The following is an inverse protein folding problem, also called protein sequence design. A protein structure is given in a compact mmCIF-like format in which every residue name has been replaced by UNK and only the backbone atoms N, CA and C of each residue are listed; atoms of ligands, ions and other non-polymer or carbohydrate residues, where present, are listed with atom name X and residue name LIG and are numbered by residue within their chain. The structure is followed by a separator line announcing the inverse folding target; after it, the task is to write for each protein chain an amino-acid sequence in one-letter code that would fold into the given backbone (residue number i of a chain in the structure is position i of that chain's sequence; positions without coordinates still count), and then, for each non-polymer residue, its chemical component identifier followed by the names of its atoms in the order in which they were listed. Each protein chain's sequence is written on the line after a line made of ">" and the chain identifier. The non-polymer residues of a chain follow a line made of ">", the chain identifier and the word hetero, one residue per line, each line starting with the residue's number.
data_IF_558812855089
#
_entry.id   IF_558812855089
#
_cell.length_a   1.000
_cell.length_b   1.000
_cell.length_c   1.000
_cell.angle_alpha   90.00
_cell.angle_beta   90.00
_cell.angle_gamma   90.00
#
_symmetry.space_group_name_H-M   'P 1'
#
loop_
_entity.id
_entity.type
_entity.pdbx_description
1 polymer ?
#
# COMPACT_ATOMS: atom_id res chain seq x y z
N UNK A 1 40.08 -20.15 13.99
CA UNK A 1 39.45 -19.02 13.60
C UNK A 1 38.31 -19.60 11.81
N UNK A 2 37.31 -20.07 12.01
CA UNK A 2 36.52 -20.51 10.57
C UNK A 2 36.28 -19.45 10.10
N UNK A 3 36.26 -19.32 8.70
CA UNK A 3 35.60 -18.35 8.23
C UNK A 3 34.24 -18.34 7.86
N UNK A 4 33.92 -17.28 8.55
CA UNK A 4 32.54 -16.78 8.27
C UNK A 4 31.91 -16.59 6.80
N UNK A 5 31.41 -17.03 6.20
CA UNK A 5 30.80 -17.22 4.68
C UNK A 5 29.68 -15.67 4.52
N UNK A 6 30.77 -14.61 4.06
CA UNK A 6 29.73 -13.20 3.42
C UNK A 6 28.76 -13.63 2.50
N UNK A 7 28.08 -14.62 2.68
CA UNK A 7 26.77 -14.58 1.96
C UNK A 7 25.81 -13.28 2.47
N UNK A 8 25.44 -12.54 1.52
CA UNK A 8 24.61 -11.37 1.17
C UNK A 8 23.89 -12.10 1.63
N UNK A 9 23.30 -11.45 3.14
CA UNK A 9 22.16 -11.56 3.60
C UNK A 9 20.75 -11.72 2.41
N UNK A 10 20.73 -12.43 1.99
CA UNK A 10 19.48 -12.21 1.00
C UNK A 10 17.86 -12.16 1.90
N UNK A 11 18.02 -10.96 2.00
CA UNK A 11 16.38 -10.86 2.77
C UNK A 11 15.13 -11.24 1.95
N UNK A 12 15.82 -11.36 0.60
CA UNK A 12 14.24 -11.62 0.00
C UNK A 12 14.19 -12.86 -0.48
N UNK A 13 14.95 -14.10 -0.12
CA UNK A 13 15.07 -15.19 -0.58
C UNK A 13 14.93 -15.98 1.44
N UNK A 14 14.57 -15.21 2.53
CA UNK A 14 14.25 -15.68 3.49
C UNK A 14 12.92 -15.08 3.31
N UNK A 15 12.24 -13.76 3.12
CA UNK A 15 10.94 -13.10 3.60
C UNK A 15 10.08 -14.35 2.40
N UNK A 16 10.48 -14.96 1.91
CA UNK A 16 9.61 -15.86 0.81
C UNK A 16 9.41 -17.04 1.27
N UNK A 17 9.98 -17.48 2.57
CA UNK A 17 10.27 -18.76 2.70
C UNK A 17 9.32 -18.71 3.92
N UNK A 18 8.47 -19.69 3.80
CA UNK A 18 7.09 -19.64 5.02
C UNK A 18 7.47 -20.95 5.95
N UNK A 19 8.42 -20.34 7.36
CA UNK A 19 8.95 -21.35 8.44
C UNK A 19 8.64 -20.51 9.69
N UNK A 20 8.82 -21.33 10.65
CA UNK A 20 9.14 -20.70 11.80
C UNK A 20 9.91 -19.60 12.47
N UNK A 21 11.05 -19.41 11.63
CA UNK A 21 12.68 -19.32 11.85
C UNK A 21 12.23 -17.58 11.10
N UNK A 22 11.65 -17.58 10.20
CA UNK A 22 11.41 -16.69 8.97
C UNK A 22 10.55 -15.68 9.22
N UNK A 23 9.64 -15.91 10.58
CA UNK A 23 8.41 -15.19 11.01
C UNK A 23 9.08 -14.33 12.32
N UNK A 24 9.88 -15.09 12.98
CA UNK A 24 10.59 -15.11 14.25
C UNK A 24 12.04 -13.89 13.82
N UNK A 25 12.68 -14.19 12.67
CA UNK A 25 13.11 -12.83 11.95
C UNK A 25 12.68 -11.76 11.82
N UNK A 26 11.31 -11.89 10.58
CA UNK A 26 10.77 -11.01 10.56
C UNK A 26 9.93 -9.97 11.85
N UNK A 27 9.84 -10.45 12.63
CA UNK A 27 8.87 -9.90 13.66
C UNK A 27 10.11 -9.18 14.41
N UNK A 28 11.59 -9.76 14.67
CA UNK A 28 12.89 -9.16 14.90
C UNK A 28 12.83 -7.57 14.72
N UNK A 29 13.36 -8.10 13.12
CA UNK A 29 13.31 -7.07 12.29
C UNK A 29 12.49 -5.58 12.45
N UNK A 30 11.33 -5.94 12.48
CA UNK A 30 10.29 -5.16 12.65
C UNK A 30 9.77 -4.42 13.64
N UNK A 31 10.60 -5.00 15.12
CA UNK A 31 11.03 -4.26 16.32
C UNK A 31 12.17 -3.32 16.19
N UNK A 32 13.35 -3.87 15.68
CA UNK A 32 14.09 -3.10 15.74
C UNK A 32 13.56 -1.81 14.59
N UNK A 33 13.21 -1.97 13.58
CA UNK A 33 12.49 -0.33 13.22
C UNK A 33 11.34 0.48 14.24
N UNK A 34 10.81 -0.32 14.35
CA UNK A 34 9.47 0.31 15.10
C UNK A 34 10.59 1.46 16.19
N UNK A 35 11.49 1.28 16.90
CA UNK A 35 12.08 2.31 17.72
C UNK A 35 13.12 3.20 16.83
N UNK A 36 13.27 2.93 15.23
CA UNK A 36 13.69 4.04 14.59
C UNK A 36 12.81 4.83 13.89
N UNK A 37 13.17 6.40 13.57
CA UNK A 37 12.52 7.42 12.81
C UNK A 37 12.73 6.66 11.14
N UNK A 38 11.85 6.53 10.29
CA UNK A 38 11.46 6.12 9.30
C UNK A 38 11.95 7.35 8.30
N UNK A 39 12.78 7.00 7.62
CA UNK A 39 13.30 7.94 6.61
C UNK A 39 13.62 7.20 5.07
N UNK A 40 13.69 8.13 4.10
CA UNK A 40 14.38 7.25 3.25
C UNK A 40 15.38 6.42 3.06
N UNK A 41 16.26 6.29 4.06
CA UNK A 41 17.16 5.33 4.11
C UNK A 41 16.85 4.02 4.63
N UNK A 42 15.58 3.94 5.26
CA UNK A 42 14.92 2.24 5.75
C UNK A 42 14.00 2.07 4.94
N UNK A 43 13.17 3.19 4.27
CA UNK A 43 11.79 3.36 4.21
C UNK A 43 11.74 1.97 2.89
N UNK A 44 12.71 1.62 2.46
CA UNK A 44 12.72 0.03 1.44
C UNK A 44 12.78 -0.80 2.04
N UNK A 45 13.28 -1.27 3.13
CA UNK A 45 12.98 -2.10 4.25
C UNK A 45 11.84 -2.15 5.04
N UNK A 46 11.39 -1.01 5.22
CA UNK A 46 9.43 -1.16 5.73
C UNK A 46 8.67 -1.76 5.18
N UNK A 47 8.96 -1.39 3.42
CA UNK A 47 7.96 -1.76 2.87
C UNK A 47 7.91 -3.20 2.56
N UNK A 48 9.41 -3.56 2.72
CA UNK A 48 9.57 -5.24 2.56
C UNK A 48 8.61 -5.90 3.42
N UNK A 49 8.71 -5.23 4.41
CA UNK A 49 8.31 -6.02 5.76
C UNK A 49 6.80 -6.04 5.89
N UNK A 50 6.24 -4.59 5.19
CA UNK A 50 4.33 -4.70 5.37
C UNK A 50 4.30 -5.12 3.90
N UNK A 51 5.12 -5.37 2.70
CA UNK A 51 4.98 -6.51 1.65
C UNK A 51 4.67 -8.21 1.62
N UNK A 52 5.71 -8.56 2.91
CA UNK A 52 5.40 -9.67 3.52
C UNK A 52 3.81 -10.11 3.84
N UNK A 53 3.01 -9.09 3.79
CA UNK A 53 1.50 -8.86 4.85
C UNK A 53 1.37 -9.61 6.04
N UNK A 54 2.91 -10.03 7.03
CA UNK A 54 2.47 -10.29 8.12
C UNK A 54 2.06 -9.51 8.89
N UNK A 55 0.56 -9.46 9.39
CA UNK A 55 -0.36 -8.55 10.58
C UNK A 55 0.63 -8.09 11.76
N UNK A 56 0.95 -9.52 12.10
CA UNK A 56 2.26 -9.07 13.64
C UNK A 56 3.37 -8.40 13.67
N UNK A 57 4.03 -8.51 12.42
CA UNK A 57 5.04 -7.34 11.77
C UNK A 57 4.73 -6.30 11.13
N UNK A 58 3.31 -6.25 10.71
CA UNK A 58 3.27 -4.56 10.69
C UNK A 58 2.80 -4.07 11.89
N UNK A 59 1.84 -4.85 12.96
CA UNK A 59 1.22 -4.24 14.21
C UNK A 59 2.53 -3.88 14.58
N UNK A 60 3.47 -4.78 14.81
CA UNK A 60 5.10 -4.18 15.42
C UNK A 60 5.80 -2.84 14.90
N UNK A 61 5.91 -3.12 13.53
CA UNK A 61 6.44 -1.91 12.71
C UNK A 61 5.94 -0.81 13.29
N UNK A 62 4.44 -0.48 13.17
CA UNK A 62 3.44 0.35 13.37
C UNK A 62 3.66 1.08 14.87
N UNK A 63 3.42 0.26 16.00
CA UNK A 63 3.08 0.45 17.00
C UNK A 63 2.05 1.02 17.16
N UNK A 64 2.11 2.12 17.98
CA UNK A 64 1.16 3.94 18.39
C UNK A 64 1.02 4.77 17.15
N UNK A 65 1.65 4.40 15.95
CA UNK A 65 1.84 5.30 14.95
C UNK A 65 0.51 5.08 13.93
N UNK A 66 0.18 6.64 13.63
CA UNK A 66 -0.75 6.45 12.54
C UNK A 66 -0.25 5.68 11.50
N UNK A 67 -0.97 5.23 10.41
CA UNK A 67 -0.48 4.21 9.12
C UNK A 67 -0.51 5.03 8.40
N UNK A 68 -1.33 5.94 8.26
CA UNK A 68 -1.64 6.57 7.22
C UNK A 68 -0.53 7.93 7.23
N UNK A 69 0.01 8.41 8.32
CA UNK A 69 1.28 9.51 8.11
C UNK A 69 2.14 8.96 8.31
N UNK A 70 2.38 7.11 8.41
CA UNK A 70 3.63 6.57 8.65
C UNK A 70 4.93 6.81 8.06
N UNK A 71 4.67 7.42 6.77
CA UNK A 71 5.76 7.04 5.77
C UNK A 71 6.20 9.11 5.97
N UNK A 72 5.48 10.08 6.61
CA UNK A 72 5.52 11.29 6.18
C UNK A 72 6.80 11.88 6.48
N UNK A 73 7.96 11.56 6.99
CA UNK A 73 8.86 11.92 7.27
C UNK A 73 10.00 11.23 5.75
N UNK A 74 9.30 10.13 5.07
CA UNK A 74 10.45 9.83 3.94
C UNK A 74 9.93 10.69 2.78
N UNK A 75 11.29 11.11 1.90
CA UNK A 75 11.30 12.01 0.62
C UNK A 75 10.80 11.10 -0.47
N UNK A 76 9.89 11.49 -0.93
CA UNK A 76 9.25 10.90 -2.19
C UNK A 76 10.38 10.95 -3.24
N UNK A 77 10.86 9.42 -3.82
CA UNK A 77 11.77 9.24 -4.58
C UNK A 77 11.42 8.25 -6.13
N UNK A 78 11.55 8.09 -6.79
CA UNK A 78 11.20 6.94 -7.99
C UNK A 78 11.21 5.28 -7.31
N UNK A 79 12.37 5.04 -6.91
CA UNK A 79 12.14 3.35 -5.83
C UNK A 79 11.39 3.19 -5.29
N UNK A 80 11.00 4.28 -4.30
CA UNK A 80 10.25 4.26 -3.16
C UNK A 80 8.55 4.25 -3.74
N UNK A 81 8.48 5.02 -4.40
CA UNK A 81 7.03 5.10 -5.25
C UNK A 81 7.03 3.65 -5.71
N UNK A 82 8.01 3.92 -6.77
CA UNK A 82 7.26 2.39 -7.51
C UNK A 82 7.32 1.02 -6.62
N UNK A 83 8.03 0.92 -5.39
CA UNK A 83 8.21 -0.14 -4.45
C UNK A 83 6.52 -0.25 -3.54
N UNK A 84 6.18 1.07 -3.37
CA UNK A 84 4.88 1.28 -2.94
C UNK A 84 3.82 0.42 -4.11
N UNK A 85 3.84 1.32 -5.58
CA UNK A 85 3.14 0.98 -6.69
C UNK A 85 2.99 -0.83 -6.85
N UNK A 86 4.37 -1.82 -6.66
CA UNK A 86 4.37 -2.80 -7.17
C UNK A 86 3.80 -3.71 -5.39
N UNK A 87 4.04 -3.24 -4.41
CA UNK A 87 3.09 -3.46 -3.16
C UNK A 87 1.48 -3.45 -3.66
N UNK A 88 1.07 -2.85 -4.34
CA UNK A 88 -0.42 -2.51 -4.25
C UNK A 88 -0.70 -3.22 -5.39
N UNK A 89 0.14 -3.50 -6.06
CA UNK A 89 -0.38 -4.29 -7.47
C UNK A 89 -0.29 -5.36 -7.07
N UNK A 90 0.24 -6.30 -6.44
CA UNK A 90 0.75 -7.51 -5.87
C UNK A 90 -0.55 -8.16 -5.10
N UNK A 91 -1.84 -7.69 -4.68
CA UNK A 91 -2.30 -7.90 -3.56
C UNK A 91 -4.11 -7.63 -4.59
N UNK A 92 -4.96 -8.37 -4.10
CA UNK A 92 -6.13 -8.28 -4.68
C UNK A 92 -7.06 -7.27 -3.35
N UNK A 93 -8.30 -7.00 -3.91
CA UNK A 93 -8.73 -6.39 -2.74
C UNK A 93 -9.24 -6.95 -1.64
N UNK A 94 -9.15 -6.76 -0.56
CA UNK A 94 -8.84 -7.20 0.91
C UNK A 94 -8.24 -8.19 1.25
N UNK A 95 -7.22 -8.06 0.46
CA UNK A 95 -6.32 -9.43 1.01
C UNK A 95 -4.85 -8.33 1.66
N UNK A 96 -4.62 -7.48 1.31
CA UNK A 96 -3.90 -6.34 1.78
C UNK A 96 -3.48 -5.89 3.08
N UNK A 97 -3.76 -6.05 4.43
CA UNK A 97 -3.90 -5.55 5.68
C UNK A 97 -4.24 -4.48 5.38
N UNK A 98 -4.80 -4.10 6.50
CA UNK A 98 -5.64 -2.86 6.29
C UNK A 98 -4.87 -1.39 7.01
N UNK A 99 -3.84 -1.69 7.57
CA UNK A 99 -2.92 -0.79 8.32
C UNK A 99 -1.59 -0.50 7.00
N UNK A 100 -1.04 -1.55 6.64
CA UNK A 100 -0.25 -1.45 5.22
C UNK A 100 -0.80 -0.95 4.23
N UNK A 101 -2.42 -0.68 3.65
CA UNK A 101 -2.69 -0.76 2.57
C UNK A 101 -2.96 0.83 2.95
N UNK A 102 -3.24 1.40 4.13
CA UNK A 102 -3.46 2.96 4.51
C UNK A 102 -2.16 3.76 4.53
N UNK A 103 -1.04 3.47 5.01
CA UNK A 103 0.22 3.46 5.10
C UNK A 103 0.73 4.15 3.50
N UNK A 104 0.57 3.07 2.39
CA UNK A 104 1.08 2.88 1.12
C UNK A 104 0.24 4.13 0.79
N UNK A 105 -1.01 4.12 0.74
CA UNK A 105 -2.06 5.11 0.05
C UNK A 105 -1.64 6.62 0.85
N UNK A 106 -1.51 6.68 2.19
CA UNK A 106 -1.37 7.58 2.71
C UNK A 106 0.36 8.21 2.33
N UNK A 107 1.13 7.38 1.97
CA UNK A 107 2.68 7.73 0.75
C UNK A 107 2.52 8.26 0.03
N UNK A 108 1.40 7.74 -0.88
CA UNK A 108 1.12 8.14 -2.30
C UNK A 108 0.32 9.13 -2.34
N UNK A 109 -0.62 9.90 -1.07
CA UNK A 109 -1.29 10.79 -0.94
C UNK A 109 -0.42 12.04 -0.84
N UNK A 110 0.13 12.04 0.43
CA UNK A 110 1.07 12.61 0.67
C UNK A 110 2.22 13.38 -0.81
N UNK A 111 2.91 11.94 -1.47
CA UNK A 111 3.84 12.23 -2.43
C UNK A 111 3.41 13.66 -3.26
N UNK A 112 2.12 12.97 -3.98
CA UNK A 112 1.65 13.98 -5.28
C UNK A 112 0.70 14.91 -4.58
N UNK A 113 0.62 15.58 -3.41
CA UNK A 113 -0.04 16.28 -2.67
C UNK A 113 0.66 17.97 -3.11
N UNK A 114 0.06 18.83 -4.08
CA UNK A 114 0.47 20.34 -5.24
C UNK A 114 1.71 19.94 -5.01
N UNK A 115 2.52 18.89 -4.93
CA UNK A 115 3.63 19.01 -5.76
C UNK A 115 4.17 19.26 -7.12
N UNK A 116 4.18 20.07 -7.55
CA UNK A 116 4.27 20.19 -9.32
C UNK A 116 5.58 19.31 -9.86
N UNK A 117 6.65 18.95 -9.49
CA UNK A 117 8.00 18.51 -9.75
C UNK A 117 7.92 16.90 -9.66
N UNK A 118 6.33 16.05 -8.33
CA UNK A 118 6.35 14.80 -8.14
C UNK A 118 6.04 13.80 -9.83
N UNK A 119 5.50 14.75 -10.16
CA UNK A 119 5.50 13.97 -11.44
C UNK A 119 6.44 13.60 -12.72
N UNK A 120 7.30 14.47 -12.48
CA UNK A 120 8.70 14.73 -12.81
C UNK A 120 9.27 13.59 -12.45
N UNK A 121 8.99 12.91 -11.66
CA UNK A 121 10.27 12.10 -10.34
C UNK A 121 9.39 10.90 -10.62
N UNK A 122 8.30 10.77 -10.48
CA UNK A 122 7.82 9.37 -11.04
C UNK A 122 6.26 9.46 -11.65
N UNK A 123 6.23 9.44 -12.45
CA UNK A 123 4.83 9.68 -13.75
C UNK A 123 4.25 8.22 -13.20
N UNK A 124 2.84 8.13 -12.53
CA UNK A 124 2.35 6.95 -12.45
C UNK A 124 1.72 6.07 -13.81
N UNK A 125 1.76 5.00 -14.18
CA UNK A 125 0.93 4.80 -15.21
C UNK A 125 -0.22 4.35 -15.24
N UNK A 126 -0.85 4.47 -16.23
CA UNK A 126 -2.37 3.74 -16.29
C UNK A 126 -2.90 2.41 -15.51
N UNK A 127 -1.92 1.01 -15.45
CA UNK A 127 -1.49 0.24 -14.70
C UNK A 127 -1.57 0.25 -12.93
N UNK A 128 -0.51 1.58 -12.37
CA UNK A 128 -0.43 1.70 -11.17
C UNK A 128 -1.73 2.24 -11.10
N UNK A 129 -2.32 3.05 -11.44
CA UNK A 129 -3.61 4.15 -11.48
C UNK A 129 -4.82 2.93 -10.61
N UNK A 130 -5.07 2.25 -12.01
CA UNK A 130 -6.30 1.19 -11.46
C UNK A 130 -5.81 0.15 -10.56
N UNK A 131 -4.22 -0.67 -9.88
CA UNK A 131 -4.15 -1.06 -8.91
C UNK A 131 -4.08 -0.27 -7.84
N UNK A 132 -4.24 0.78 -7.82
CA UNK A 132 -4.61 1.34 -6.77
C UNK A 132 -6.24 1.83 -6.50
N UNK A 133 -6.92 2.17 -7.30
CA UNK A 133 -7.79 2.31 -7.40
C UNK A 133 -9.04 1.02 -7.21
N UNK A 134 -8.63 -0.48 -7.49
CA UNK A 134 -9.47 -1.21 -7.25
C UNK A 134 -9.62 -1.56 -5.93
N UNK A 135 -8.77 -1.27 -4.90
CA UNK A 135 -8.98 -0.99 -3.25
C UNK A 135 -10.58 -0.29 -2.59
N UNK A 136 -10.71 0.47 -3.68
CA UNK A 136 -12.05 1.27 -3.52
C UNK A 136 -13.60 -0.04 -3.67
N UNK A 137 -13.22 -0.90 -3.88
CA UNK A 137 -14.37 -2.33 -3.70
C UNK A 137 -14.47 -3.03 -2.86
N UNK A 138 -13.45 -2.62 -1.76
CA UNK A 138 -13.34 -3.39 -0.41
C UNK A 138 -13.73 -2.28 0.58
N UNK A 139 -13.10 -1.30 0.16
CA UNK A 139 -12.92 -0.40 1.25
C UNK A 139 -14.13 0.90 1.42
N UNK A 140 -14.42 1.48 2.59
CA UNK A 140 -15.65 2.18 2.54
C UNK A 140 -15.29 3.39 3.81
N UNK A 141 -14.26 3.35 3.69
CA UNK A 141 -13.69 3.89 5.44
C UNK A 141 -12.87 5.19 5.10
N UNK A 142 -11.69 5.51 6.01
CA UNK A 142 -10.67 5.93 6.09
C UNK A 142 -9.65 6.01 4.75
N UNK A 143 -9.40 4.73 4.36
CA UNK A 143 -8.95 4.30 3.63
C UNK A 143 -8.86 4.59 2.30
N UNK A 144 -10.70 4.60 1.79
CA UNK A 144 -11.33 4.71 0.32
C UNK A 144 -11.16 6.25 0.26
N UNK A 145 -11.30 7.05 1.46
CA UNK A 145 -11.14 8.91 1.48
C UNK A 145 -9.44 9.01 1.30
N UNK A 146 -8.82 8.03 1.47
CA UNK A 146 -7.13 8.21 1.41
C UNK A 146 -6.48 8.44 -0.28
N UNK A 147 -7.41 7.21 -0.85
CA UNK A 147 -7.30 6.84 -2.03
C UNK A 147 -7.90 8.02 -3.07
N UNK A 148 -9.38 8.33 -2.32
CA UNK A 148 -9.92 9.36 -3.41
C UNK A 148 -8.87 10.90 -3.26
N UNK A 149 -8.36 11.39 -2.47
CA UNK A 149 -7.72 12.03 -2.71
C UNK A 149 -6.00 11.91 -2.68
N UNK A 150 -5.71 10.87 -3.10
CA UNK A 150 -4.66 10.95 -3.72
C UNK A 150 -4.56 10.58 -5.32
N UNK A 151 -5.64 10.29 -5.68
CA UNK A 151 -6.40 10.29 -7.27
C UNK A 151 -6.76 11.69 -7.55
N UNK A 152 -7.48 12.30 -6.67
CA UNK A 152 -7.73 13.83 -6.82
C UNK A 152 -6.32 14.80 -7.45
N UNK A 153 -5.14 14.62 -6.22
CA UNK A 153 -3.75 15.04 -6.29
C UNK A 153 -3.46 15.02 -7.74
N UNK A 154 -3.65 13.69 -8.03
CA UNK A 154 -2.61 13.30 -9.20
C UNK A 154 -3.83 13.57 -10.39
N UNK A 155 -4.67 13.75 -10.32
CA UNK A 155 -5.64 14.66 -11.34
C UNK A 155 -4.76 16.01 -11.69
N UNK A 156 -5.07 16.88 -10.29
CA UNK A 156 -4.58 18.47 -10.13
C UNK A 156 -3.11 18.54 -10.68
N UNK A 157 -1.94 17.92 -10.76
CA UNK A 157 -0.77 17.97 -11.39
C UNK A 157 -0.39 17.89 -12.54
N UNK A 158 0.44 18.68 -12.96
CA UNK A 158 0.97 18.81 -14.28
C UNK A 158 2.14 18.35 -14.43
N UNK A 159 3.08 18.01 -15.34
CA UNK A 159 2.11 17.06 -16.34
C UNK A 159 1.61 16.02 -16.06
N UNK A 160 0.08 15.87 -16.89
CA UNK A 160 -0.95 14.73 -16.19
C UNK A 160 -0.80 13.55 -17.90
N UNK A 161 -0.58 12.42 -16.83
CA UNK A 161 -0.72 11.27 -18.32
C UNK A 161 -2.24 11.46 -18.93
N UNK A 162 -2.14 11.07 -19.97
CA UNK A 162 -3.25 11.62 -20.79
C UNK A 162 -4.50 10.43 -20.65
N UNK A 163 -3.93 9.26 -20.17
CA UNK A 163 -5.24 8.10 -19.74
C UNK A 163 -5.49 8.71 -18.50
N UNK A 164 -5.34 9.68 -17.58
CA UNK A 164 -5.76 10.30 -16.38
C UNK A 164 -7.10 10.61 -16.82
N UNK A 165 -7.16 11.22 -17.66
CA UNK A 165 -8.52 12.40 -18.39
C UNK A 165 -9.55 11.91 -18.77
N UNK A 166 -9.02 10.89 -19.19
CA UNK A 166 -10.85 9.74 -19.24
C UNK A 166 -10.84 8.75 -18.58
N UNK A 167 -9.60 8.30 -17.80
CA UNK A 167 -10.46 7.18 -16.62
C UNK A 167 -10.64 7.72 -15.30
N UNK A 168 -10.18 8.78 -15.04
CA UNK A 168 -10.65 8.91 -13.51
C UNK A 168 -11.88 9.88 -13.23
N UNK A 169 -12.18 10.94 -14.34
CA UNK A 169 -13.53 11.44 -14.41
C UNK A 169 -14.61 9.85 -13.63
N UNK A 170 -14.72 8.59 -14.44
CA UNK A 170 -15.17 7.66 -14.60
C UNK A 170 -15.35 6.95 -13.27
N UNK A 171 -14.46 6.81 -12.44
CA UNK A 171 -14.14 6.45 -11.19
C UNK A 171 -14.46 7.05 -10.33
N UNK A 172 -14.22 8.86 -10.72
CA UNK A 172 -15.63 9.83 -9.52
C UNK A 172 -16.64 9.74 -9.66
N UNK A 173 -17.62 9.42 -10.85
CA UNK A 173 -18.55 9.34 -11.10
C UNK A 173 -19.74 8.19 -10.72
N UNK A 174 -18.63 7.04 -10.42
CA UNK A 174 -19.24 5.88 -9.74
C UNK A 174 -18.96 5.73 -8.36
N UNK A 175 -17.91 6.33 -7.80
CA UNK A 175 -17.27 5.92 -6.43
C UNK A 175 -18.57 7.32 -5.58
N UNK A 176 -19.11 8.28 -6.15
CA UNK A 176 -19.71 9.11 -5.65
C UNK A 176 -21.43 8.93 -5.77
N UNK A 177 -21.37 7.76 -6.77
CA UNK A 177 -23.08 7.90 -7.41
C UNK A 177 -23.45 6.14 -6.51
N UNK A 178 -24.12 6.35 -5.44
CA UNK A 178 -24.52 5.45 -4.62
C UNK A 178 -25.40 3.98 -5.79
N UNK A 179 -26.10 4.69 -6.48
CA UNK A 179 -26.66 3.48 -7.42
C UNK A 179 -25.95 2.76 -8.55
N UNK A 180 -24.28 2.47 -8.51
CA UNK A 180 -23.64 2.72 -9.29
C UNK A 180 -22.59 1.35 -8.60
N UNK A 181 -22.14 0.13 -9.14
CA UNK A 181 -21.41 -0.52 -8.21
C UNK A 181 -20.09 -0.23 -8.76
N UNK A 182 -19.14 0.11 -8.02
CA UNK A 182 -17.55 0.53 -8.55
C UNK A 182 -16.73 -0.58 -8.98
N UNK A 183 -17.18 -1.79 -8.74
CA UNK A 183 -16.59 -3.27 -9.55
C UNK A 183 -17.00 -3.36 -10.77
N UNK A 184 -17.52 -2.45 -11.48
CA UNK A 184 -18.17 -2.62 -12.84
C UNK A 184 -17.12 -1.92 -13.87
N UNK A 185 -16.24 -0.89 -13.05
CA UNK A 185 -15.31 -0.02 -13.34
C UNK A 185 -14.03 -1.20 -13.88
N UNK A 186 -13.49 -1.69 -13.17
CA UNK A 186 -12.46 -2.92 -13.16
C UNK A 186 -12.39 -3.61 -14.12
N UNK A 187 -11.44 -4.16 -14.66
CA UNK A 187 -11.33 -5.54 -15.56
C UNK A 187 -11.26 -6.67 -14.20
N UNK A 188 -12.47 -8.23 -14.42
CA UNK A 188 -12.18 -8.93 -13.56
C UNK A 188 -11.11 -9.66 -12.74
N UNK A 189 -9.98 -9.44 -13.39
CA UNK A 189 -8.35 -10.14 -13.24
C UNK A 189 -8.17 -9.04 -12.35
N UNK A 190 -8.21 -8.07 -11.97
CA UNK A 190 -7.98 -6.83 -10.81
C UNK A 190 -8.88 -7.32 -9.08
N UNK A 191 -9.99 -8.08 -9.51
CA UNK A 191 -10.85 -8.04 -8.47
C UNK A 191 -11.07 -9.59 -7.62
N UNK A 192 -11.05 -10.68 -8.71
CA UNK A 192 -10.57 -11.93 -8.23
C UNK A 192 -10.10 -12.42 -7.27
N UNK A 193 -10.65 -11.66 -5.95
CA UNK A 193 -10.39 -12.25 -4.53
C UNK A 193 -11.23 -11.23 -3.56
N UNK A 194 -12.11 -10.27 -3.81
CA UNK A 194 -12.85 -9.53 -3.16
C UNK A 194 -13.88 -10.07 -2.52
N UNK A 195 -14.90 -11.64 -3.33
CA UNK A 195 -15.71 -11.87 -2.62
C UNK A 195 -15.31 -13.20 -1.76
N UNK A 196 -14.14 -13.59 -1.09
CA UNK A 196 -13.97 -14.33 0.29
C UNK A 196 -13.39 -13.68 1.13
N UNK A 197 -13.59 -11.88 1.29
CA UNK A 197 -12.97 -11.24 2.77
C UNK A 197 -14.01 -10.52 3.04
N UNK A 198 -15.12 -10.59 2.82
CA UNK A 198 -16.35 -9.27 3.53
C UNK A 198 -17.30 -10.64 4.61
N UNK A 199 -16.85 -11.72 5.05
CA UNK A 199 -17.38 -12.85 5.37
C UNK A 199 -17.34 -12.84 7.03
N UNK A 200 -15.67 -12.41 7.53
CA UNK A 200 -15.28 -12.22 8.88
C UNK A 200 -15.11 -10.88 9.85
N UNK A 201 -16.09 -10.10 8.96
CA UNK A 201 -15.82 -8.56 9.80
C UNK A 201 -17.44 -8.37 10.79
N UNK A 202 -18.47 -9.59 10.63
CA UNK A 202 -19.64 -9.37 11.09
C UNK A 202 -19.85 -10.55 11.75
N UNK A 203 -19.42 -10.68 13.30
CA UNK A 203 -19.79 -11.08 14.14
C UNK A 203 -19.19 -11.51 15.31
N UNK A 204 -18.40 -10.79 15.83
CA UNK A 204 -18.19 -11.17 17.24
C UNK A 204 -17.93 -9.68 18.09
N UNK A 205 -19.31 -8.92 18.42
CA UNK A 205 -19.35 -8.29 19.42
C UNK A 205 -20.83 -7.98 19.90
N UNK A 206 -21.32 -9.42 20.36
CA UNK A 206 -22.54 -9.19 21.58
C UNK A 206 -21.94 -10.67 22.70
N UNK A 207 -20.99 -10.25 23.64
CA UNK A 207 -20.89 -11.14 24.72
C UNK A 207 -21.90 -10.18 25.85
N UNK A 208 -22.92 -9.97 26.56
CA UNK A 208 -23.16 -10.34 27.95
C UNK A 208 -24.38 -10.36 28.26
#
# INVERSE_FOLDING_TARGET
>A
MKDVPGGLFNLDSLLQENSPQTAEILLAYAGLLANKRITDKNASLCLRILGTNNKKAADILFGNSNPETFFAAVKPAGPVIESVFNLLSSFYPGELYGKTLLACIGFLKTSYSSNLNITRIYMPTTENILHTAKYLVACRDKTADCIVEFLKNLYGNEPRPESLTSFLPEIFSVYFDNTKKIDSIFPASLIEGADNGISSIKGTDAQA
#
